data_IF_645985651534
#
_entry.id   IF_645985651534
#
_cell.length_a   1.000
_cell.length_b   1.000
_cell.length_c   1.000
_cell.angle_alpha   90.00
_cell.angle_beta   90.00
_cell.angle_gamma   90.00
#
_symmetry.space_group_name_H-M   'P 1'
#
loop_
_entity.id
_entity.type
_entity.pdbx_description
1 polymer ?
#
# COMPACT_ATOMS: atom_id res chain seq x y z
N UNK A 1 -26.23 -6.81 8.81
CA UNK A 1 -25.64 -8.08 8.52
C UNK A 1 -24.46 -7.75 8.34
N UNK A 2 -23.54 -7.42 7.83
CA UNK A 2 -22.21 -7.03 7.94
C UNK A 2 -21.56 -7.07 8.76
N UNK A 3 -22.04 -6.90 10.22
CA UNK A 3 -21.25 -6.80 11.56
C UNK A 3 -21.22 -8.05 12.05
N UNK A 4 -21.85 -8.85 11.16
CA UNK A 4 -21.86 -10.33 11.92
C UNK A 4 -21.43 -11.34 11.42
N UNK A 5 -21.52 -11.02 9.63
CA UNK A 5 -19.89 -11.42 8.63
C UNK A 5 -18.50 -11.15 9.03
N UNK A 6 -18.39 -10.17 10.11
CA UNK A 6 -17.32 -9.43 9.86
C UNK A 6 -16.48 -10.51 10.95
N UNK A 7 -17.21 -10.54 11.80
CA UNK A 7 -17.01 -11.55 13.26
C UNK A 7 -17.00 -12.41 12.78
N UNK A 8 -17.90 -13.40 12.11
CA UNK A 8 -17.91 -14.44 11.88
C UNK A 8 -16.35 -14.66 10.51
N UNK A 9 -15.96 -13.90 9.91
CA UNK A 9 -14.55 -14.13 9.50
C UNK A 9 -13.23 -13.58 10.39
N UNK A 10 -13.55 -12.96 10.85
CA UNK A 10 -12.39 -13.11 12.18
C UNK A 10 -12.22 -13.92 12.97
N UNK A 11 -12.93 -14.40 13.26
CA UNK A 11 -13.05 -15.99 14.06
C UNK A 11 -12.02 -16.97 13.46
N UNK A 12 -13.12 -17.35 11.90
CA UNK A 12 -12.41 -18.00 11.46
C UNK A 12 -10.80 -18.19 10.93
N UNK A 13 -10.34 -16.80 10.68
CA UNK A 13 -8.44 -16.77 10.80
C UNK A 13 -8.24 -17.17 11.52
N UNK A 14 -8.55 -17.45 12.87
CA UNK A 14 -7.91 -18.04 14.02
C UNK A 14 -6.64 -17.09 14.06
N UNK A 15 -6.93 -16.11 14.85
CA UNK A 15 -6.03 -15.38 14.96
C UNK A 15 -4.69 -15.33 15.65
N UNK A 16 -5.40 -16.26 17.00
CA UNK A 16 -4.35 -16.80 17.82
C UNK A 16 -3.34 -17.68 17.41
N UNK A 17 -3.31 -18.47 16.12
CA UNK A 17 -2.53 -18.73 15.66
C UNK A 17 -1.15 -17.86 15.34
N UNK A 18 -1.00 -17.05 14.79
CA UNK A 18 -0.05 -16.02 14.57
C UNK A 18 0.55 -14.93 15.95
N UNK A 19 -0.49 -15.07 17.02
CA UNK A 19 0.10 -14.66 18.54
C UNK A 19 0.56 -15.81 19.04
N UNK A 20 0.36 -17.09 18.78
CA UNK A 20 0.88 -17.80 19.52
C UNK A 20 3.29 -17.87 19.74
N UNK A 21 3.40 -17.29 18.95
CA UNK A 21 4.85 -17.16 19.21
C UNK A 21 5.11 -15.24 18.40
N UNK A 22 6.30 -15.12 19.64
CA UNK A 22 6.62 -13.75 18.91
C UNK A 22 7.28 -13.37 17.50
N UNK A 23 8.04 -14.58 16.82
CA UNK A 23 8.04 -14.54 15.62
C UNK A 23 6.68 -14.53 14.64
N UNK A 24 5.89 -15.51 15.28
CA UNK A 24 4.93 -14.98 13.98
C UNK A 24 4.03 -13.66 14.15
N UNK A 25 4.03 -13.33 14.95
CA UNK A 25 3.60 -11.67 15.72
C UNK A 25 4.10 -10.75 14.76
N UNK A 26 5.53 -10.51 15.57
CA UNK A 26 5.90 -9.35 14.93
C UNK A 26 7.00 -9.33 13.48
N UNK A 27 7.81 -10.47 13.35
CA UNK A 27 8.39 -10.62 12.50
C UNK A 27 8.03 -10.87 11.01
N UNK A 28 6.59 -11.61 11.18
CA UNK A 28 5.73 -12.65 10.10
C UNK A 28 4.57 -11.08 9.85
N UNK A 29 3.46 -11.15 11.08
CA UNK A 29 2.12 -10.03 10.99
C UNK A 29 2.50 -8.93 10.95
N UNK A 30 2.95 -8.48 11.81
CA UNK A 30 3.38 -7.11 12.27
C UNK A 30 4.18 -6.28 11.19
N UNK A 31 5.60 -6.82 11.06
CA UNK A 31 6.07 -6.19 9.32
C UNK A 31 5.29 -6.27 8.28
N UNK A 32 4.95 -7.61 8.36
CA UNK A 32 4.49 -8.12 6.97
C UNK A 32 3.29 -7.01 6.25
N UNK A 33 2.54 -7.07 7.73
CA UNK A 33 1.39 -6.22 7.70
C UNK A 33 1.47 -4.35 7.14
N UNK A 34 3.09 -4.13 7.98
CA UNK A 34 3.77 -2.77 7.28
C UNK A 34 4.33 -2.42 6.07
N UNK A 35 4.66 -4.04 5.26
CA UNK A 35 5.20 -3.88 4.05
C UNK A 35 4.23 -3.18 2.94
N UNK A 36 2.78 -3.78 3.14
CA UNK A 36 1.66 -3.26 2.70
C UNK A 36 1.28 -1.87 2.75
N UNK A 37 0.98 -1.17 3.94
CA UNK A 37 0.74 -0.14 4.14
C UNK A 37 1.98 0.69 3.99
N UNK A 38 3.26 0.47 4.50
CA UNK A 38 4.52 1.82 3.93
C UNK A 38 3.50 2.24 2.53
N UNK A 39 3.88 1.47 1.48
CA UNK A 39 3.43 2.20 0.10
C UNK A 39 2.23 2.35 -0.19
N UNK A 40 0.67 2.07 0.50
CA UNK A 40 0.17 3.09 0.51
C UNK A 40 -0.12 3.79 1.20
N UNK A 41 0.58 4.48 2.29
CA UNK A 41 0.86 5.60 2.60
C UNK A 41 1.83 6.83 1.88
N UNK A 42 2.67 6.09 1.12
CA UNK A 42 3.69 6.90 0.23
C UNK A 42 2.75 7.21 -0.85
N UNK A 43 2.45 6.46 -1.69
CA UNK A 43 1.29 6.85 -2.63
C UNK A 43 0.51 8.20 -1.72
N UNK A 44 -0.35 7.87 -1.16
CA UNK A 44 -1.26 8.63 -0.16
C UNK A 44 -0.46 9.93 -0.09
N UNK A 45 0.13 10.03 0.69
CA UNK A 45 0.90 11.65 0.91
C UNK A 45 1.15 11.97 -0.27
N UNK A 46 1.92 11.79 -1.19
CA UNK A 46 2.39 12.24 -2.27
C UNK A 46 0.99 12.73 -3.47
N UNK A 47 0.24 11.63 -3.39
CA UNK A 47 -1.16 12.24 -4.02
C UNK A 47 -1.93 13.32 -3.37
N UNK A 48 -1.63 13.84 -2.20
CA UNK A 48 -2.48 14.57 -1.14
C UNK A 48 -1.84 16.33 -0.93
N UNK A 49 -0.22 15.85 -0.60
CA UNK A 49 0.46 16.33 -0.21
C UNK A 49 1.30 17.55 -1.52
N UNK A 50 1.99 16.86 -2.14
CA UNK A 50 2.45 17.41 -3.43
C UNK A 50 1.98 17.50 -4.89
N UNK A 51 0.95 17.10 -5.58
CA UNK A 51 0.21 16.48 -6.57
C UNK A 51 -0.98 17.64 -6.31
N UNK A 52 -1.57 17.11 -5.42
CA UNK A 52 -2.74 17.92 -5.14
C UNK A 52 -2.72 19.14 -4.29
N UNK A 53 -1.66 19.27 -3.35
CA UNK A 53 -0.88 20.14 -2.50
C UNK A 53 -2.33 20.69 -1.46
N UNK A 54 -3.14 19.78 -0.64
CA UNK A 54 -4.20 19.47 0.20
C UNK A 54 -5.62 20.03 -0.51
N UNK A 55 -6.04 20.16 -1.42
CA UNK A 55 -6.98 20.36 -2.01
C UNK A 55 -7.79 19.44 -2.45
N UNK A 56 -8.76 18.91 -2.17
CA UNK A 56 -9.59 17.68 -2.60
C UNK A 56 -11.03 18.32 -2.25
N UNK A 57 -12.08 17.35 -3.44
CA UNK A 57 -12.85 17.83 -3.93
C UNK A 57 -14.15 16.87 -3.26
N UNK A 58 -14.67 17.28 -2.04
CA UNK A 58 -15.50 15.78 -1.58
C UNK A 58 -16.44 15.34 -2.13
N UNK A 59 -17.27 16.38 -2.86
CA UNK A 59 -18.34 15.78 -3.86
C UNK A 59 -18.15 14.71 -5.02
N UNK A 60 -16.83 15.04 -5.59
CA UNK A 60 -16.16 14.46 -6.57
C UNK A 60 -16.18 12.78 -6.19
N UNK A 61 -15.58 12.85 -5.19
CA UNK A 61 -15.30 11.64 -3.92
C UNK A 61 -16.71 11.09 -4.07
N UNK A 62 -17.96 11.49 -4.13
CA UNK A 62 -19.13 10.52 -4.14
C UNK A 62 -19.76 10.39 -4.85
N UNK A 63 -19.19 10.64 -6.62
CA UNK A 63 -19.17 10.65 -7.59
C UNK A 63 -18.52 9.01 -8.42
N UNK A 64 -19.49 8.28 -9.34
CA UNK A 64 -18.93 7.01 -9.96
C UNK A 64 -18.13 7.58 -11.24
N UNK A 65 -18.61 8.40 -11.46
CA UNK A 65 -18.20 9.05 -12.84
C UNK A 65 -17.14 10.09 -12.52
N UNK A 66 -16.56 10.75 -11.87
CA UNK A 66 -16.38 11.78 -11.09
C UNK A 66 -14.73 11.84 -11.79
N UNK A 67 -13.97 12.91 -11.40
CA UNK A 67 -12.41 13.45 -11.50
C UNK A 67 -11.74 12.31 -11.21
N UNK A 68 -12.18 11.50 -9.81
CA UNK A 68 -11.24 10.74 -9.45
C UNK A 68 -11.12 9.37 -9.61
N UNK A 69 -12.20 8.97 -11.14
CA UNK A 69 -12.25 7.61 -11.81
C UNK A 69 -11.53 7.27 -12.28
N UNK A 70 -10.38 8.18 -12.86
CA UNK A 70 -9.12 7.73 -14.21
C UNK A 70 -9.71 6.68 -14.88
N UNK A 71 -9.18 5.79 -15.24
CA UNK A 71 -9.76 4.59 -16.38
C UNK A 71 -10.54 3.48 -15.51
N UNK A 72 -11.94 3.77 -15.63
CA UNK A 72 -12.46 2.64 -15.30
C UNK A 72 -12.63 2.00 -14.13
N UNK A 73 -12.67 3.06 -12.93
CA UNK A 73 -12.64 3.43 -11.93
C UNK A 73 -10.66 3.03 -10.87
N UNK A 74 -9.68 2.79 -11.76
CA UNK A 74 -8.80 2.53 -11.52
C UNK A 74 -7.52 3.70 -11.94
N UNK A 75 -6.65 3.97 -10.60
CA UNK A 75 -5.56 4.44 -10.95
C UNK A 75 -4.29 3.71 -10.97
N UNK A 76 -4.41 3.21 -12.39
CA UNK A 76 -3.15 2.02 -12.80
C UNK A 76 -1.65 2.75 -12.31
N UNK A 77 -1.22 3.81 -12.14
CA UNK A 77 -0.80 4.39 -11.90
C UNK A 77 -0.10 4.20 -10.57
N UNK A 78 -1.36 4.76 -9.45
CA UNK A 78 -1.26 4.48 -8.02
C UNK A 78 -0.78 2.79 -7.62
N UNK A 79 -1.65 1.71 -8.55
CA UNK A 79 -1.44 0.44 -8.52
C UNK A 79 -0.19 -0.08 -8.99
N UNK A 80 0.37 0.36 -9.58
CA UNK A 80 1.65 0.22 -10.20
C UNK A 80 2.82 0.46 -9.27
N UNK A 81 2.80 1.83 -9.07
CA UNK A 81 3.82 2.07 -7.30
C UNK A 81 3.17 1.37 -6.51
N UNK A 82 1.90 0.59 -6.10
CA UNK A 82 2.14 -0.24 -4.81
C UNK A 82 2.61 -1.25 -5.05
N UNK A 83 2.36 -2.32 -6.60
CA UNK A 83 3.39 -3.35 -6.39
C UNK A 83 4.68 -2.93 -6.86
N UNK A 84 5.39 -2.02 -7.32
CA UNK A 84 6.78 -2.02 -6.88
C UNK A 84 7.33 -1.61 -5.92
N UNK A 85 6.26 -1.01 -4.89
CA UNK A 85 6.87 -0.68 -3.51
C UNK A 85 7.11 -1.90 -2.74
N UNK A 86 5.86 -2.95 -3.04
CA UNK A 86 5.55 -4.11 -2.01
C UNK A 86 6.93 -5.02 -2.48
N UNK A 87 7.14 -5.28 -3.78
CA UNK A 87 8.11 -6.47 -4.69
C UNK A 87 9.30 -6.65 -3.89
N UNK A 88 9.81 -5.81 -3.61
CA UNK A 88 11.30 -6.09 -2.97
C UNK A 88 11.44 -6.57 -1.63
N UNK A 89 9.96 -6.45 -1.19
CA UNK A 89 9.84 -6.88 0.63
C UNK A 89 9.47 -8.59 0.56
N UNK A 90 8.98 -8.84 -0.69
CA UNK A 90 8.73 -10.42 -0.95
C UNK A 90 9.38 -11.30 -0.22
N UNK A 91 10.75 -11.32 -0.73
CA UNK A 91 11.62 -12.63 -0.73
C UNK A 91 11.79 -12.25 1.10
N UNK A 92 11.92 -11.24 1.27
CA UNK A 92 12.28 -11.45 3.05
C UNK A 92 11.39 -11.96 3.99
N UNK A 93 9.82 -11.36 3.16
CA UNK A 93 8.36 -11.81 4.06
C UNK A 93 8.31 -13.57 3.73
N UNK A 94 8.43 -14.00 2.47
CA UNK A 94 8.49 -15.38 1.85
C UNK A 94 9.63 -16.50 3.40
N UNK A 95 10.73 -15.51 3.72
CA UNK A 95 11.51 -16.42 4.87
C UNK A 95 11.36 -16.17 6.30
N UNK A 96 10.29 -15.12 6.70
CA UNK A 96 9.85 -15.23 7.65
C UNK A 96 8.81 -15.58 7.99
N UNK A 97 7.90 -15.53 6.92
CA UNK A 97 6.51 -16.58 7.37
C UNK A 97 6.64 -17.98 6.95
N UNK A 98 7.59 -18.46 5.93
CA UNK A 98 7.71 -20.08 6.03
C UNK A 98 9.55 -20.09 5.76
N UNK A 99 10.12 -20.28 6.85
CA UNK A 99 11.70 -20.54 6.76
C UNK A 99 12.06 -22.12 6.46
N UNK A 100 11.51 -22.91 6.58
CA UNK A 100 11.35 -23.97 6.04
C UNK A 100 11.19 -24.04 4.21
N UNK A 101 10.48 -23.51 3.84
CA UNK A 101 10.66 -23.46 2.16
C UNK A 101 10.98 -22.79 1.63
N UNK A 102 11.82 -21.55 2.14
CA UNK A 102 12.30 -20.32 1.74
C UNK A 102 13.71 -19.76 2.65
N UNK A 103 14.59 -21.13 2.86
CA UNK A 103 15.87 -20.90 4.12
C UNK A 103 16.89 -20.26 3.15
N UNK A 104 17.00 -20.32 2.14
CA UNK A 104 18.41 -19.65 1.33
C UNK A 104 17.80 -18.14 0.99
N UNK A 105 17.42 -16.90 1.93
CA UNK A 105 17.01 -15.87 1.25
C UNK A 105 18.06 -14.71 1.77
N UNK A 106 18.65 -14.31 0.88
CA UNK A 106 20.11 -13.04 0.59
C UNK A 106 19.88 -12.39 2.24
N UNK A 107 20.57 -12.03 2.36
CA UNK A 107 21.05 -11.23 3.70
C UNK A 107 20.35 -9.77 3.70
N UNK A 108 20.41 -9.10 1.88
CA UNK A 108 19.71 -8.06 1.76
C UNK A 108 18.40 -8.00 1.54
N UNK A 109 17.79 -8.73 1.18
CA UNK A 109 16.15 -9.03 1.10
C UNK A 109 15.54 -9.14 2.72
N UNK A 110 16.32 -9.65 3.88
CA UNK A 110 16.33 -9.94 5.09
C UNK A 110 15.72 -8.38 6.12
N UNK A 111 16.76 -8.06 5.46
CA UNK A 111 17.29 -6.45 5.72
C UNK A 111 16.51 -5.63 5.22
N UNK A 112 15.69 -5.32 3.82
CA UNK A 112 15.14 -4.83 3.66
C UNK A 112 13.61 -4.99 3.62
N UNK A 113 12.99 -6.30 4.07
CA UNK A 113 11.51 -6.89 4.88
C UNK A 113 11.63 -6.10 6.23
N UNK A 114 12.91 -5.98 7.28
CA UNK A 114 13.29 -5.67 8.50
C UNK A 114 12.82 -4.00 8.43
N UNK A 115 13.10 -3.39 7.51
CA UNK A 115 12.87 -2.14 7.23
C UNK A 115 11.32 -1.76 6.62
N UNK A 116 10.91 -3.08 5.82
CA UNK A 116 9.44 -3.12 5.15
C UNK A 116 8.44 -1.39 4.83
N UNK A 117 8.64 -1.14 5.89
CA UNK A 117 7.35 0.18 5.61
C UNK A 117 8.17 1.41 4.88
N UNK A 118 9.20 1.63 5.59
CA UNK A 118 10.22 3.12 5.03
C UNK A 118 10.31 2.60 3.40
N UNK A 119 10.93 1.38 3.38
CA UNK A 119 11.48 1.25 2.07
C UNK A 119 10.40 1.09 1.10
N UNK A 120 9.10 0.62 0.91
CA UNK A 120 8.22 0.54 0.35
C UNK A 120 6.95 2.09 0.20
N UNK A 121 7.15 2.49 1.17
CA UNK A 121 6.68 4.20 1.46
C UNK A 121 7.31 4.94 0.59
N UNK A 122 8.95 4.68 0.46
CA UNK A 122 9.84 5.64 -0.22
C UNK A 122 9.64 5.23 -2.09
N UNK A 123 10.21 4.04 -1.98
CA UNK A 123 9.53 3.80 -3.62
C UNK A 123 7.89 3.96 -3.78
N UNK A 124 7.09 3.79 -3.20
CA UNK A 124 5.93 4.01 -3.68
C UNK A 124 5.62 5.30 -4.24
N UNK A 125 6.10 6.20 -3.35
CA UNK A 125 6.04 7.76 -2.91
C UNK A 125 6.28 8.13 -4.49
N UNK A 126 8.30 7.65 -4.72
CA UNK A 126 8.84 8.47 -5.61
C UNK A 126 8.16 7.49 -7.06
N UNK A 127 7.52 6.53 -7.21
CA UNK A 127 7.39 5.77 -8.42
C UNK A 127 5.75 6.31 -8.84
N UNK A 128 5.30 6.52 -7.73
CA UNK A 128 3.78 7.54 -7.51
C UNK A 128 3.80 8.93 -8.61
N UNK A 129 5.08 9.62 -7.69
CA UNK A 129 5.52 10.87 -8.21
C UNK A 129 5.52 11.03 -9.38
N UNK A 130 6.35 10.75 -10.15
CA UNK A 130 6.96 10.16 -11.66
C UNK A 130 5.82 9.75 -12.81
N UNK A 131 5.11 8.76 -12.15
CA UNK A 131 4.14 8.39 -13.00
C UNK A 131 2.63 9.60 -13.32
N UNK A 132 2.59 10.00 -11.97
CA UNK A 132 1.50 11.18 -11.85
C UNK A 132 2.25 12.75 -12.78
N UNK A 133 3.27 13.06 -12.96
CA UNK A 133 3.72 14.14 -13.31
C UNK A 133 3.00 14.76 -14.27
N UNK A 134 2.87 13.78 -15.27
CA UNK A 134 1.87 14.24 -16.38
C UNK A 134 0.45 14.17 -16.52
N UNK A 135 0.00 14.01 -15.19
CA UNK A 135 -1.31 13.93 -14.74
C UNK A 135 -1.97 15.52 -14.08
N UNK A 136 -0.47 16.05 -13.60
CA UNK A 136 -1.21 17.19 -12.75
C UNK A 136 -1.76 18.53 -13.86
N UNK A 137 -1.30 18.02 -14.93
CA UNK A 137 -1.98 19.67 -15.78
C UNK A 137 -2.97 19.14 -16.51
N UNK A 138 -3.93 18.35 -16.18
CA UNK A 138 -5.58 18.46 -16.22
C UNK A 138 -6.30 18.89 -14.85
N UNK A 139 -5.81 18.06 -14.01
CA UNK A 139 -6.60 18.64 -12.84
C UNK A 139 -6.58 20.26 -12.13
N UNK A 140 -5.66 20.75 -12.23
CA UNK A 140 -4.78 21.95 -11.99
C UNK A 140 -6.02 23.43 -12.70
N UNK A 141 -6.57 22.74 -14.39
CA UNK A 141 -6.45 23.53 -15.26
C UNK A 141 -8.36 23.70 -14.83
N UNK A 142 -8.64 22.60 -13.92
CA UNK A 142 -10.02 22.60 -13.91
C UNK A 142 -10.37 23.41 -12.39
N UNK A 143 -9.60 23.17 -11.10
CA UNK A 143 -9.68 23.38 -10.32
C UNK A 143 -9.96 25.20 -10.11
N UNK A 144 -9.00 25.65 -11.12
CA UNK A 144 -8.84 27.14 -11.31
C UNK A 144 -9.99 27.60 -11.78
N UNK A 145 -11.03 26.97 -12.55
CA UNK A 145 -12.16 27.62 -13.27
C UNK A 145 -13.25 27.22 -12.65
N UNK A 146 -13.28 26.51 -11.32
CA UNK A 146 -14.56 26.60 -10.71
C UNK A 146 -14.69 27.27 -9.65
#
# INVERSE_FOLDING_TARGET
MGGFITVAIAIIMMPWKILESTQGYIFTWLIGYSALLGPVAGILMVDYYLIRRTQLDVDELYKDSGKYSYSGGWNWVAVAAFVIGVAPNIPGFLNAAFPNAFPNVGTVFKELYAYAWFIGLFIAAVVYRIGMAGHVSSAQTQLRRA
#
